data_IF_197349158534
#
_entry.id   IF_197349158534
#
_cell.length_a   1.000
_cell.length_b   1.000
_cell.length_c   1.000
_cell.angle_alpha   90.00
_cell.angle_beta   90.00
_cell.angle_gamma   90.00
#
_symmetry.space_group_name_H-M   'P 1'
#
loop_
_entity.id
_entity.type
_entity.pdbx_description
1 polymer ?
#
# COMPACT_ATOMS: atom_id res chain seq x y z
N UNK A 1 -7.83 7.17 -1.94
CA UNK A 1 -8.48 6.25 -1.72
C UNK A 1 -9.56 6.08 -0.72
N UNK A 2 -10.82 5.10 -0.82
CA UNK A 2 -12.32 5.50 -0.29
C UNK A 2 -11.78 4.56 1.01
N UNK A 3 -12.58 4.76 2.21
CA UNK A 3 -12.72 4.06 3.30
C UNK A 3 -12.86 2.85 2.94
N UNK A 4 -13.88 2.32 2.06
CA UNK A 4 -14.17 0.93 1.13
C UNK A 4 -13.76 0.30 0.70
N UNK A 5 -12.50 1.17 0.26
CA UNK A 5 -11.56 0.14 -0.70
C UNK A 5 -10.42 -0.49 0.23
N UNK A 6 -10.05 0.30 1.48
CA UNK A 6 -9.38 -0.10 2.62
C UNK A 6 -10.10 -1.43 3.23
N UNK A 7 -11.42 -1.40 3.32
CA UNK A 7 -12.19 -2.32 3.99
C UNK A 7 -12.30 -3.76 3.16
N UNK A 8 -11.91 -3.64 1.66
CA UNK A 8 -11.53 -4.59 0.72
C UNK A 8 -10.58 -5.20 0.83
N UNK A 9 -9.60 -4.16 1.19
CA UNK A 9 -8.30 -5.15 0.63
C UNK A 9 -7.75 -5.42 2.07
N UNK A 10 -8.19 -4.71 3.34
CA UNK A 10 -8.14 -5.44 5.01
C UNK A 10 -8.85 -7.13 4.75
N UNK A 11 -9.85 -7.13 4.45
CA UNK A 11 -10.62 -8.75 3.94
C UNK A 11 -9.86 -9.40 3.03
N UNK A 12 -9.11 -8.98 1.85
CA UNK A 12 -8.22 -10.07 0.84
C UNK A 12 -7.26 -9.90 1.58
N UNK A 13 -5.88 -9.50 2.08
CA UNK A 13 -4.80 -9.80 3.08
C UNK A 13 -5.28 -10.63 4.28
N UNK A 14 -6.39 -10.41 4.90
CA UNK A 14 -6.81 -11.33 5.96
C UNK A 14 -7.17 -12.49 5.43
N UNK A 15 -7.97 -12.97 4.21
CA UNK A 15 -8.01 -14.12 3.79
C UNK A 15 -6.94 -15.10 2.83
N UNK A 16 -5.75 -14.15 2.23
CA UNK A 16 -4.63 -14.65 2.42
C UNK A 16 -3.39 -14.29 2.95
N UNK A 17 -3.05 -15.04 3.58
CA UNK A 17 -1.65 -15.59 4.33
C UNK A 17 -0.82 -14.92 3.42
N UNK A 18 0.18 -14.44 4.03
CA UNK A 18 1.40 -14.13 3.39
C UNK A 18 1.46 -13.34 2.15
N UNK A 19 -0.12 -11.98 2.01
CA UNK A 19 0.13 -11.71 0.58
C UNK A 19 0.78 -10.20 1.28
N UNK A 20 1.12 -9.25 0.32
CA UNK A 20 1.65 -7.61 0.44
C UNK A 20 1.02 -6.49 -0.02
N UNK A 21 0.45 -5.58 0.21
CA UNK A 21 -0.02 -4.71 -0.37
C UNK A 21 1.15 -3.85 -1.04
N UNK A 22 1.10 -3.49 -2.26
CA UNK A 22 1.92 -2.36 -2.73
C UNK A 22 1.28 -1.45 -3.13
N UNK A 23 1.08 -0.03 -2.46
CA UNK A 23 0.27 1.01 -2.65
C UNK A 23 1.23 2.27 -3.49
N UNK A 24 1.32 2.01 -4.39
CA UNK A 24 1.81 3.70 -4.91
C UNK A 24 0.87 5.05 -5.33
N UNK A 25 2.01 6.20 -4.48
CA UNK A 25 1.03 7.39 -4.38
C UNK A 25 1.99 8.32 -4.14
N UNK A 26 2.19 9.54 -5.11
CA UNK A 26 2.65 10.57 -5.15
C UNK A 26 2.95 11.22 -3.62
N UNK A 27 1.46 11.15 -2.91
CA UNK A 27 2.18 11.93 -1.34
C UNK A 27 2.50 11.03 -0.20
N UNK A 28 3.04 9.72 -0.34
CA UNK A 28 3.76 8.81 0.28
C UNK A 28 5.18 9.67 0.42
N UNK A 29 5.47 10.41 -0.03
CA UNK A 29 7.18 10.99 0.05
C UNK A 29 7.18 11.35 1.65
N UNK A 30 6.14 12.16 1.87
CA UNK A 30 5.53 12.50 3.21
C UNK A 30 5.37 11.42 4.18
N UNK A 31 6.32 11.81 5.41
CA UNK A 31 6.06 10.85 6.16
C UNK A 31 5.12 10.49 7.29
N UNK A 32 4.23 11.77 7.46
CA UNK A 32 2.62 11.86 8.31
C UNK A 32 1.99 11.12 7.52
N UNK A 33 1.77 11.54 6.17
CA UNK A 33 0.67 10.66 5.21
C UNK A 33 0.79 9.19 5.28
N UNK A 34 1.65 8.25 5.65
CA UNK A 34 2.23 7.15 4.90
C UNK A 34 1.71 6.90 6.50
N UNK A 35 2.39 6.95 7.72
CA UNK A 35 2.12 6.98 9.23
C UNK A 35 0.35 7.15 9.39
N UNK A 36 -0.16 8.10 8.84
CA UNK A 36 -1.79 8.19 8.91
C UNK A 36 -2.49 6.97 8.01
N UNK A 37 -1.75 6.86 6.76
CA UNK A 37 -2.37 5.59 5.93
C UNK A 37 -1.90 3.88 6.57
N UNK A 38 -1.01 4.00 6.52
CA UNK A 38 -0.75 2.87 8.05
C UNK A 38 -1.59 2.58 9.11
N UNK A 39 -1.75 3.53 9.78
CA UNK A 39 -2.20 3.39 11.06
C UNK A 39 -3.80 3.20 10.83
N UNK A 40 -4.45 3.56 9.86
CA UNK A 40 -5.68 3.40 9.56
C UNK A 40 -5.87 1.95 8.74
N UNK A 41 -4.60 1.25 7.97
CA UNK A 41 -5.04 -0.04 7.97
C UNK A 41 -4.99 -1.31 9.42
N UNK A 42 -3.33 -0.69 10.22
CA UNK A 42 -3.62 -1.28 11.34
C UNK A 42 -5.05 -1.38 12.27
N UNK A 43 -5.71 -0.12 12.30
CA UNK A 43 -7.52 -0.12 12.76
C UNK A 43 -7.90 -1.46 11.99
N UNK A 44 -7.85 -1.87 11.04
CA UNK A 44 -8.73 -2.55 10.42
C UNK A 44 -8.23 -4.02 10.11
N UNK A 45 -6.98 -4.06 10.97
CA UNK A 45 -6.69 -5.61 11.71
C UNK A 45 -5.07 -5.97 10.62
N UNK A 46 -4.81 -5.05 9.76
CA UNK A 46 -3.19 -5.06 9.29
C UNK A 46 -2.46 -4.70 9.53
N UNK A 47 -1.17 -6.24 9.69
CA UNK A 47 0.33 -5.30 10.31
C UNK A 47 0.65 -4.30 9.24
N UNK A 48 1.37 -3.16 9.80
CA UNK A 48 1.84 -2.28 8.64
C UNK A 48 3.29 -2.95 8.21
N UNK A 49 3.78 -4.36 8.53
CA UNK A 49 4.90 -5.13 7.93
C UNK A 49 4.63 -5.50 6.66
N UNK A 50 3.21 -6.22 6.22
CA UNK A 50 2.68 -6.44 4.96
C UNK A 50 2.21 -5.31 3.78
N UNK A 51 2.50 -4.08 4.22
CA UNK A 51 2.38 -2.94 3.49
C UNK A 51 3.48 -2.28 2.72
N UNK A 52 3.54 -2.17 1.41
CA UNK A 52 4.69 -1.22 1.28
C UNK A 52 4.20 0.11 0.17
N UNK A 53 4.52 1.31 0.60
CA UNK A 53 3.91 2.66 0.45
C UNK A 53 4.82 3.05 -0.49
N UNK A 54 4.97 3.14 -1.85
CA UNK A 54 5.96 3.36 -3.10
C UNK A 54 5.49 5.51 -3.01
N UNK A 55 6.12 5.89 -3.06
CA UNK A 55 6.06 7.89 -3.21
C UNK A 55 6.33 7.67 -5.10
N UNK A 56 6.32 9.37 -4.88
CA UNK A 56 6.89 9.09 -6.68
C UNK A 56 7.82 9.01 -7.11
N UNK A 57 7.78 7.84 -8.64
CA UNK A 57 8.93 7.70 -9.02
C UNK A 57 9.13 8.37 -10.34
N UNK A 58 10.15 9.35 -10.30
CA UNK A 58 10.11 10.67 -11.04
C UNK A 58 10.54 10.48 -12.75
N UNK A 59 11.36 9.04 -13.00
CA UNK A 59 11.16 8.33 -14.01
C UNK A 59 10.51 7.62 -14.65
N UNK A 60 10.25 7.72 -15.86
CA UNK A 60 8.59 7.03 -16.50
C UNK A 60 9.18 5.37 -16.73
N UNK A 61 10.99 5.07 -16.78
CA UNK A 61 10.94 4.13 -16.90
C UNK A 61 11.32 3.04 -15.45
N UNK A 62 11.50 3.77 -14.55
CA UNK A 62 11.35 3.58 -13.36
C UNK A 62 10.16 3.43 -12.73
N UNK A 63 8.95 3.83 -13.44
CA UNK A 63 7.95 4.37 -13.07
C UNK A 63 7.13 2.64 -13.69
N UNK A 64 7.58 2.46 -14.73
CA UNK A 64 7.18 0.83 -15.07
C UNK A 64 7.79 -0.37 -14.51
N UNK A 65 9.23 0.13 -14.14
CA UNK A 65 10.31 -1.04 -13.33
C UNK A 65 9.25 -1.53 -11.97
N UNK A 66 8.64 -0.73 -10.91
CA UNK A 66 8.14 -0.71 -9.90
C UNK A 66 6.62 -1.81 -10.01
N UNK A 67 6.28 -2.05 -11.19
CA UNK A 67 5.17 -2.78 -11.55
C UNK A 67 5.79 -4.37 -11.34
N UNK A 68 7.36 -4.48 -11.55
CA UNK A 68 7.44 -5.95 -10.96
C UNK A 68 7.76 -6.49 -9.69
N UNK A 69 7.41 -5.40 -9.00
CA UNK A 69 6.75 -5.59 -7.55
C UNK A 69 5.68 -6.13 -6.93
N UNK A 70 4.94 -6.62 -8.63
CA UNK A 70 3.28 -6.87 -7.97
C UNK A 70 3.04 -7.58 -9.16
N UNK A 71 2.40 -9.09 -8.23
CA UNK A 71 2.02 -10.27 -8.97
C UNK A 71 0.28 -9.79 -9.81
N UNK A 72 -0.34 -9.13 -9.28
CA UNK A 72 -1.52 -8.29 -9.86
C UNK A 72 -1.67 -6.89 -9.57
#
# INVERSE_FOLDING_TARGET
>A
ITPKVLQVWAKILCAVPNSRLVVKCKPFCCDSVRQKFLSTLEQLGLEPLRVDLLPLILLNHDHMQAYSLMDI
#
